data_IF_576113004520
#
_entry.id   IF_576113004520
#
_cell.length_a   1.000
_cell.length_b   1.000
_cell.length_c   1.000
_cell.angle_alpha   90.00
_cell.angle_beta   90.00
_cell.angle_gamma   90.00
#
_symmetry.space_group_name_H-M   'P 1'
#
loop_
_entity.id
_entity.type
_entity.pdbx_description
1 polymer ?
#
# COMPACT_ATOMS: atom_id res chain seq x y z
N UNK A 1 -14.54 9.65 -12.28
CA UNK A 1 -14.75 8.55 -11.44
C UNK A 1 -15.46 8.99 -10.06
N UNK A 2 -16.76 8.09 -9.81
CA UNK A 2 -17.27 8.92 -8.80
C UNK A 2 -16.80 8.26 -7.39
N UNK A 3 -17.13 8.69 -6.37
CA UNK A 3 -16.49 8.35 -5.31
C UNK A 3 -14.99 8.22 -4.99
N UNK A 4 -14.20 8.97 -5.19
CA UNK A 4 -13.23 9.04 -5.96
C UNK A 4 -12.25 10.37 -5.24
N UNK A 5 -11.75 10.18 -3.81
CA UNK A 5 -10.48 11.58 -3.79
C UNK A 5 -9.01 11.66 -3.92
N UNK A 6 -9.29 12.06 -5.41
CA UNK A 6 -7.84 12.27 -6.13
C UNK A 6 -7.75 13.81 -6.63
N UNK A 7 -7.14 14.47 -6.92
CA UNK A 7 -6.99 15.83 -7.46
C UNK A 7 -6.71 15.56 -8.48
N UNK A 8 -6.81 15.76 -10.04
CA UNK A 8 -6.11 15.82 -11.31
C UNK A 8 -6.16 17.59 -11.66
N UNK A 9 -5.31 17.89 -12.32
CA UNK A 9 -4.77 18.95 -12.88
C UNK A 9 -4.70 19.22 -14.50
N UNK A 10 -3.82 20.28 -15.08
CA UNK A 10 -3.78 19.99 -16.52
C UNK A 10 -4.55 19.74 -17.59
N UNK A 11 -4.38 20.16 -18.66
CA UNK A 11 -5.05 19.66 -19.61
C UNK A 11 -4.89 18.75 -20.50
N UNK A 12 -4.90 18.38 -21.44
CA UNK A 12 -5.25 16.91 -22.21
C UNK A 12 -4.04 16.74 -22.76
N UNK A 13 -3.14 15.49 -22.27
CA UNK A 13 -1.62 15.51 -22.81
C UNK A 13 -0.82 15.85 -21.74
N UNK A 14 -1.51 16.91 -20.77
CA UNK A 14 -0.23 17.11 -19.59
C UNK A 14 -0.79 16.94 -18.45
N UNK A 15 -1.84 16.07 -18.06
CA UNK A 15 -2.63 15.89 -16.85
C UNK A 15 -1.86 15.27 -16.05
N UNK A 16 -2.22 16.23 -14.79
CA UNK A 16 -1.21 15.46 -13.55
C UNK A 16 -2.35 15.14 -12.17
N UNK A 17 -1.39 13.94 -11.71
CA UNK A 17 -2.31 13.48 -10.50
C UNK A 17 -1.76 13.84 -8.82
N UNK A 18 -2.45 14.04 -8.99
CA UNK A 18 -2.34 14.69 -7.13
C UNK A 18 -3.06 14.47 -5.64
N UNK A 19 -2.59 13.81 -4.92
CA UNK A 19 -3.12 13.74 -3.30
C UNK A 19 -4.58 14.24 -3.39
N UNK A 20 -5.51 13.46 -3.12
CA UNK A 20 -6.86 14.94 -2.44
C UNK A 20 -6.56 15.26 -1.50
N UNK A 21 -7.19 16.69 -1.41
CA UNK A 21 -7.28 17.90 -0.26
C UNK A 21 -7.72 16.79 0.76
N UNK A 22 -8.53 16.43 1.51
CA UNK A 22 -8.77 15.31 2.39
C UNK A 22 -7.71 13.79 2.45
N UNK A 23 -6.49 14.48 3.12
CA UNK A 23 -5.33 13.36 2.90
C UNK A 23 -5.99 12.12 3.34
N UNK A 24 -6.87 11.84 4.76
CA UNK A 24 -7.49 10.90 5.50
C UNK A 24 -8.41 10.30 4.13
N UNK A 25 -8.81 10.54 3.46
CA UNK A 25 -9.64 9.77 2.27
C UNK A 25 -8.99 9.76 0.90
N UNK A 26 -7.81 9.96 0.83
CA UNK A 26 -6.78 9.99 -0.50
C UNK A 26 -6.70 8.53 -0.61
N UNK A 27 -7.38 8.25 -2.15
CA UNK A 27 -6.89 7.26 -2.84
C UNK A 27 -6.23 7.26 -4.04
N UNK A 28 -4.71 7.89 -3.78
CA UNK A 28 -4.45 8.18 -5.55
C UNK A 28 -3.49 6.73 -5.02
N UNK A 29 -3.14 6.55 -4.01
CA UNK A 29 -2.23 5.02 -3.69
C UNK A 29 -2.91 4.01 -4.54
N UNK A 30 -4.05 3.98 -4.90
CA UNK A 30 -5.10 2.58 -5.69
C UNK A 30 -4.31 3.12 -7.25
N UNK A 31 -4.10 3.85 -7.71
CA UNK A 31 -4.45 4.55 -9.27
C UNK A 31 -2.64 4.99 -9.41
N UNK A 32 -1.88 4.17 -8.95
CA UNK A 32 -0.05 3.64 -9.57
C UNK A 32 0.16 3.23 -10.98
N UNK A 33 -1.05 2.68 -11.45
CA UNK A 33 -1.18 1.81 -12.93
C UNK A 33 -1.59 2.78 -13.87
N UNK A 34 -2.61 3.71 -13.47
CA UNK A 34 -3.40 4.68 -14.26
C UNK A 34 -1.89 5.66 -15.10
N UNK A 35 -2.61 5.15 -16.27
CA UNK A 35 -1.80 5.55 -17.59
C UNK A 35 -2.11 7.39 -18.02
N UNK A 36 -1.25 8.04 -18.19
CA UNK A 36 -1.40 9.56 -18.82
C UNK A 36 -2.59 9.44 -19.51
N UNK A 37 -2.56 8.33 -20.29
CA UNK A 37 -4.05 8.41 -21.77
C UNK A 37 -5.37 8.03 -20.65
N UNK A 38 -5.67 7.29 -20.16
CA UNK A 38 -6.43 6.98 -19.07
C UNK A 38 -6.73 8.69 -18.49
N UNK A 39 -5.61 8.79 -17.59
CA UNK A 39 -5.48 10.20 -16.33
C UNK A 39 -6.37 12.06 -17.17
N UNK A 40 -6.11 11.33 -18.62
CA UNK A 40 -7.09 12.58 -19.69
C UNK A 40 -8.47 12.88 -19.85
N UNK A 41 -8.85 11.05 -19.44
CA UNK A 41 -10.48 11.01 -19.54
C UNK A 41 -10.68 11.04 -17.86
N UNK A 42 -10.15 11.08 -17.31
CA UNK A 42 -10.53 10.48 -15.91
C UNK A 42 -11.15 12.24 -15.30
N UNK A 43 -11.99 12.64 -14.65
CA UNK A 43 -12.35 13.17 -13.35
C UNK A 43 -13.14 13.32 -12.18
N UNK A 44 -12.25 13.73 -11.26
CA UNK A 44 -12.40 13.77 -9.61
C UNK A 44 -13.17 14.51 -9.16
N UNK A 45 -14.36 14.79 -8.93
CA UNK A 45 -15.19 16.26 -8.39
C UNK A 45 -15.51 16.12 -6.90
N UNK A 46 -14.48 15.22 -6.58
CA UNK A 46 -14.59 14.80 -4.67
C UNK A 46 -13.38 15.53 -4.69
N UNK A 47 -12.03 15.64 -5.45
CA UNK A 47 -11.01 15.61 -4.89
C UNK A 47 -10.45 16.74 -4.37
N UNK A 48 -11.16 18.07 -4.24
CA UNK A 48 -11.02 19.21 -3.66
C UNK A 48 -11.29 19.44 -2.46
N UNK A 49 -12.47 18.56 -1.77
CA UNK A 49 -13.31 18.92 -0.69
C UNK A 49 -13.23 17.56 0.04
N UNK A 50 -13.77 18.05 1.57
CA UNK A 50 -13.76 16.96 2.59
C UNK A 50 -14.73 16.02 2.58
N UNK A 51 -14.20 14.93 3.04
CA UNK A 51 -15.63 14.03 3.19
C UNK A 51 -17.12 14.56 4.21
N UNK A 52 -16.66 15.26 4.84
CA UNK A 52 -17.79 16.24 5.08
C UNK A 52 -18.70 17.08 4.47
N UNK A 53 -18.05 18.09 3.66
CA UNK A 53 -18.61 18.75 3.07
C UNK A 53 -19.20 17.54 1.88
N UNK A 54 -18.22 16.91 1.32
CA UNK A 54 -19.18 15.98 0.37
C UNK A 54 -20.52 15.58 0.82
N UNK A 55 -20.70 15.23 2.45
CA UNK A 55 -21.74 14.66 3.00
C UNK A 55 -23.00 15.85 3.08
N UNK A 56 -22.63 17.03 3.05
CA UNK A 56 -23.62 17.82 3.19
C UNK A 56 -24.11 18.28 2.08
N UNK A 57 -23.41 18.42 1.09
CA UNK A 57 -23.72 18.42 -0.47
C UNK A 57 -24.78 17.62 -0.96
N UNK A 58 -24.95 16.27 -0.48
CA UNK A 58 -25.43 15.04 -1.03
C UNK A 58 -26.93 14.93 0.01
N UNK A 59 -26.78 15.88 1.25
CA UNK A 59 -27.77 15.83 2.09
C UNK A 59 -28.73 17.16 1.70
N UNK A 60 -28.33 18.27 1.16
CA UNK A 60 -28.23 19.24 0.68
C UNK A 60 -29.44 19.47 -0.67
N UNK A 61 -28.77 18.21 -1.38
CA UNK A 61 -29.27 17.74 -2.55
C UNK A 61 -30.69 16.82 -2.53
N UNK A 62 -30.80 15.90 -1.30
CA UNK A 62 -31.89 15.20 -0.67
C UNK A 62 -31.90 13.94 -1.18
N UNK A 63 -30.03 13.66 -1.13
CA UNK A 63 -29.67 12.54 -1.42
C UNK A 63 -30.21 11.16 -0.30
N UNK A 64 -30.47 10.03 -0.20
CA UNK A 64 -30.72 9.15 0.84
C UNK A 64 -29.64 8.85 1.13
N UNK A 65 -28.10 8.73 0.00
CA UNK A 65 -27.10 7.95 0.94
C UNK A 65 -26.20 9.17 1.34
N UNK A 66 -26.64 9.98 1.71
CA UNK A 66 -25.76 10.75 2.33
C UNK A 66 -24.81 10.67 3.55
N UNK A 67 -25.67 9.90 4.48
CA UNK A 67 -25.21 9.35 5.79
C UNK A 67 -24.69 8.17 5.68
N UNK A 68 -24.71 7.32 4.21
CA UNK A 68 -24.50 6.02 4.60
C UNK A 68 -22.69 6.01 4.65
N UNK A 69 -22.41 4.83 5.77
CA UNK A 69 -20.90 4.51 6.56
C UNK A 69 -20.26 4.30 5.04
N UNK A 70 -19.08 4.29 4.89
CA UNK A 70 -17.91 4.14 4.06
C UNK A 70 -18.05 2.52 4.18
N UNK A 71 -18.00 2.69 2.37
CA UNK A 71 -17.37 0.40 2.51
C UNK A 71 -16.19 0.69 3.56
N UNK A 72 -16.43 -0.39 4.38
CA UNK A 72 -15.13 -0.56 5.21
C UNK A 72 -14.49 -1.89 5.01
N UNK A 73 -15.40 -3.11 3.97
CA UNK A 73 -15.20 -4.12 3.95
C UNK A 73 -15.58 -4.75 2.45
N UNK A 74 -15.20 -5.27 2.04
CA UNK A 74 -15.35 -6.20 0.46
C UNK A 74 -16.79 -6.58 0.59
N UNK A 75 -17.32 -5.81 -0.33
CA UNK A 75 -19.10 -5.66 -0.32
C UNK A 75 -19.62 -7.14 -0.41
N UNK A 76 -18.81 -8.58 -1.18
CA UNK A 76 -18.83 -9.88 -1.53
C UNK A 76 -18.69 -10.46 -0.06
N UNK A 77 -18.37 -10.41 1.26
CA UNK A 77 -17.87 -11.30 1.81
C UNK A 77 -19.20 -10.82 3.45
N UNK A 78 -20.31 -11.33 3.15
CA UNK A 78 -21.24 -10.71 4.18
C UNK A 78 -20.82 -10.31 5.70
N UNK A 79 -20.17 -11.46 6.23
CA UNK A 79 -19.65 -11.14 7.96
C UNK A 79 -18.43 -10.47 7.97
N UNK A 80 -17.82 -10.00 7.03
CA UNK A 80 -16.45 -9.31 7.38
C UNK A 80 -15.23 -10.24 7.50
N UNK A 81 -15.45 -11.97 7.66
CA UNK A 81 -14.84 -12.89 7.87
C UNK A 81 -14.14 -13.03 6.34
N UNK A 82 -13.25 -12.47 6.19
CA UNK A 82 -12.52 -12.85 4.71
C UNK A 82 -11.40 -14.19 5.64
N UNK A 83 -11.11 -14.58 6.46
CA UNK A 83 -10.63 -15.68 6.75
C UNK A 83 -11.69 -16.90 6.35
N UNK A 84 -12.85 -17.21 6.87
CA UNK A 84 -13.64 -17.77 5.97
C UNK A 84 -13.61 -18.19 4.78
N UNK A 85 -14.21 -16.78 4.20
CA UNK A 85 -14.30 -16.93 2.70
C UNK A 85 -12.95 -17.34 1.56
N UNK A 86 -11.64 -17.27 1.90
CA UNK A 86 -10.46 -17.41 1.79
C UNK A 86 -10.39 -19.18 2.23
N UNK A 87 -10.88 -20.10 1.33
CA UNK A 87 -10.79 -20.98 1.32
C UNK A 87 -9.19 -21.63 1.57
N UNK A 88 -8.95 -21.99 2.54
CA UNK A 88 -7.67 -22.18 3.06
C UNK A 88 -7.05 -23.49 3.05
N UNK A 89 -6.48 -24.07 2.34
CA UNK A 89 -5.44 -25.16 2.07
C UNK A 89 -4.97 -25.24 3.66
N UNK A 90 -5.58 -25.33 4.40
CA UNK A 90 -4.75 -25.14 6.03
C UNK A 90 -3.48 -26.23 6.06
N UNK A 91 -2.14 -25.53 5.47
CA UNK A 91 -0.72 -26.22 5.33
C UNK A 91 -0.34 -25.72 6.87
N UNK A 92 0.22 -26.65 7.52
CA UNK A 92 0.61 -26.39 8.42
C UNK A 92 2.39 -26.19 8.51
N UNK A 93 2.77 -24.73 9.19
CA UNK A 93 3.75 -24.62 8.52
C UNK A 93 4.63 -24.20 9.91
N UNK A 94 6.47 -23.54 9.89
CA UNK A 94 6.56 -23.44 11.07
C UNK A 94 7.20 -21.55 11.18
N UNK A 95 7.25 -21.21 12.61
CA UNK A 95 7.68 -19.64 12.63
C UNK A 95 9.09 -20.31 13.01
N UNK A 96 9.92 -19.08 12.63
CA UNK A 96 11.40 -19.23 12.61
C UNK A 96 11.91 -18.09 13.13
N UNK A 97 12.67 -17.88 13.70
CA UNK A 97 13.99 -16.98 14.23
C UNK A 97 14.84 -16.76 12.71
N UNK A 98 15.44 -15.53 12.90
CA UNK A 98 16.53 -15.41 12.01
C UNK A 98 17.87 -16.07 11.91
N UNK A 99 17.51 -16.68 12.51
CA UNK A 99 18.66 -18.24 12.79
C UNK A 99 18.39 -19.47 12.19
N UNK A 100 17.30 -19.61 11.99
CA UNK A 100 16.00 -20.75 11.00
C UNK A 100 16.11 -21.87 12.27
N UNK A 101 15.69 -21.48 14.02
CA UNK A 101 15.62 -22.14 14.90
C UNK A 101 13.87 -21.88 14.81
N UNK A 102 13.15 -22.81 15.12
CA UNK A 102 11.34 -23.12 14.91
C UNK A 102 11.05 -22.75 16.34
N UNK A 103 10.61 -21.70 16.21
CA UNK A 103 9.84 -21.49 17.48
C UNK A 103 8.37 -21.77 18.23
N UNK A 104 7.65 -22.27 16.40
CA UNK A 104 6.23 -22.42 17.04
C UNK A 104 5.73 -22.46 15.61
N UNK A 105 4.49 -22.91 15.45
CA UNK A 105 3.95 -23.60 14.36
C UNK A 105 2.68 -22.97 13.85
N UNK A 106 1.89 -22.99 12.81
CA UNK A 106 1.32 -21.93 12.33
C UNK A 106 0.46 -22.71 11.37
N UNK A 107 -1.26 -22.18 11.16
CA UNK A 107 -2.21 -23.05 10.28
C UNK A 107 -2.52 -22.21 8.76
N UNK A 108 -0.90 -21.83 8.67
CA UNK A 108 -1.52 -21.19 7.37
C UNK A 108 -0.58 -19.68 7.13
N UNK A 109 0.18 -19.56 6.13
CA UNK A 109 1.10 -18.21 5.98
C UNK A 109 -0.41 -17.06 5.43
N UNK A 110 -1.19 -17.42 4.94
CA UNK A 110 -2.39 -16.28 5.05
C UNK A 110 -3.13 -15.89 5.94
N UNK A 111 -2.49 -16.51 7.06
CA UNK A 111 -3.05 -15.51 8.56
C UNK A 111 -1.72 -14.65 8.98
N UNK A 112 -0.76 -14.21 7.98
CA UNK A 112 0.16 -12.95 8.66
C UNK A 112 0.59 -12.75 7.59
N UNK A 113 1.38 -11.31 8.21
CA UNK A 113 1.74 -10.11 7.36
C UNK A 113 3.06 -9.26 8.16
N UNK A 114 3.71 -9.13 6.94
CA UNK A 114 5.10 -8.60 7.38
C UNK A 114 4.97 -7.28 8.24
N UNK A 115 4.91 -7.13 9.16
CA UNK A 115 5.25 -6.14 10.37
C UNK A 115 4.32 -6.66 11.61
N UNK A 116 3.36 -7.81 11.14
CA UNK A 116 2.44 -8.32 12.32
C UNK A 116 3.29 -8.85 13.53
N UNK A 117 2.66 -8.29 14.82
CA UNK A 117 3.26 -8.35 15.88
C UNK A 117 2.80 -9.13 17.00
N UNK A 118 0.88 -8.99 16.38
CA UNK A 118 -0.05 -10.22 17.61
C UNK A 118 -0.54 -11.64 16.73
N UNK A 119 -1.07 -12.37 17.67
CA UNK A 119 -1.42 -13.62 17.68
C UNK A 119 -0.04 -14.36 16.63
N UNK A 120 1.27 -14.58 16.75
CA UNK A 120 2.36 -15.27 16.58
C UNK A 120 2.06 -16.65 17.33
N UNK A 121 1.43 -16.76 18.41
CA UNK A 121 1.60 -17.70 19.31
C UNK A 121 2.69 -17.98 19.85
N UNK A 122 3.63 -17.42 20.02
CA UNK A 122 4.68 -17.23 20.68
C UNK A 122 4.69 -16.72 22.03
N UNK A 123 5.52 -16.66 22.80
CA UNK A 123 5.95 -16.43 24.28
C UNK A 123 7.50 -16.16 24.17
N UNK A 124 7.31 -14.95 24.49
CA UNK A 124 8.81 -14.72 24.19
C UNK A 124 8.95 -13.25 25.48
N UNK A 125 10.10 -12.90 25.71
CA UNK A 125 10.08 -11.78 26.92
C UNK A 125 10.31 -10.38 26.25
N UNK A 126 10.67 -10.18 24.66
CA UNK A 126 10.68 -9.14 23.99
C UNK A 126 9.84 -9.07 23.12
N UNK A 127 8.73 -8.59 22.16
CA UNK A 127 8.21 -8.35 21.05
C UNK A 127 8.26 -8.95 19.67
N UNK A 128 8.15 -10.07 19.60
CA UNK A 128 8.44 -10.38 18.45
C UNK A 128 7.42 -9.72 17.06
N UNK A 129 7.91 -9.66 15.49
CA UNK A 129 7.46 -9.23 14.36
C UNK A 129 8.00 -10.25 13.17
N UNK A 130 6.38 -10.56 12.98
CA UNK A 130 6.70 -11.14 11.14
C UNK A 130 7.96 -10.29 10.16
N UNK A 131 8.58 -10.91 10.24
CA UNK A 131 9.75 -10.01 9.10
C UNK A 131 9.88 -10.16 7.56
N UNK A 132 9.54 -11.96 7.55
CA UNK A 132 9.30 -12.05 5.97
C UNK A 132 8.07 -13.61 6.42
N UNK A 133 7.94 -13.73 4.76
CA UNK A 133 6.83 -15.08 4.66
C UNK A 133 7.58 -15.55 3.31
N UNK A 134 8.06 -16.78 3.54
CA UNK A 134 8.67 -17.51 2.66
C UNK A 134 7.35 -18.87 1.74
N UNK A 135 7.03 -18.02 0.78
CA UNK A 135 5.50 -18.89 0.85
C UNK A 135 6.24 -20.52 0.02
N UNK A 136 7.26 -20.83 -0.56
CA UNK A 136 7.54 -22.47 -0.92
C UNK A 136 7.74 -23.05 0.20
N UNK A 137 8.19 -22.68 1.37
CA UNK A 137 8.69 -23.26 2.35
C UNK A 137 7.48 -23.38 3.40
N UNK A 138 6.64 -22.49 3.15
CA UNK A 138 5.39 -22.34 4.03
C UNK A 138 6.31 -21.86 5.59
N UNK A 139 6.78 -21.24 5.85
CA UNK A 139 7.59 -20.12 6.83
C UNK A 139 7.31 -18.90 6.98
N UNK A 140 6.68 -18.74 8.16
CA UNK A 140 7.46 -17.28 8.47
C UNK A 140 8.16 -17.11 9.41
N UNK A 141 9.69 -16.04 9.15
CA UNK A 141 10.29 -15.75 9.87
C UNK A 141 10.02 -14.14 10.96
N UNK A 142 10.35 -14.50 11.83
CA UNK A 142 9.96 -13.46 12.90
C UNK A 142 11.36 -13.04 13.85
N UNK A 143 11.37 -11.58 14.04
CA UNK A 143 12.91 -10.97 14.61
C UNK A 143 12.18 -9.66 15.24
N UNK A 144 13.49 -8.94 15.87
CA UNK A 144 12.80 -7.57 16.68
C UNK A 144 12.43 -6.51 15.75
N UNK A 145 11.88 -5.79 16.40
CA UNK A 145 11.53 -4.24 15.75
C UNK A 145 12.53 -3.50 14.53
N UNK A 146 13.84 -3.69 14.68
CA UNK A 146 14.87 -3.11 13.99
C UNK A 146 15.05 -3.95 12.58
N UNK A 147 15.20 -5.38 12.92
CA UNK A 147 15.02 -6.19 11.58
C UNK A 147 13.41 -6.10 10.08
N UNK A 148 12.91 -5.27 10.69
CA UNK A 148 11.83 -4.71 9.72
C UNK A 148 12.37 -3.46 9.45
N UNK A 149 13.35 -2.71 9.75
CA UNK A 149 14.23 -1.39 8.76
C UNK A 149 14.70 -1.58 7.47
N UNK A 150 14.18 -1.39 6.62
CA UNK A 150 15.02 -1.32 4.96
C UNK A 150 15.52 0.23 4.79
N UNK A 151 16.44 0.59 4.26
CA UNK A 151 16.76 1.44 3.40
C UNK A 151 16.77 1.35 1.62
N UNK A 152 15.86 0.42 1.64
CA UNK A 152 15.50 0.46 0.18
C UNK A 152 14.57 -0.76 -0.52
N UNK A 153 14.29 -0.52 -1.49
CA UNK A 153 13.17 -1.25 -1.94
C UNK A 153 13.47 -1.50 -3.80
N UNK A 154 13.46 -2.37 -3.90
CA UNK A 154 13.90 -2.81 -5.87
C UNK A 154 12.35 -2.60 -6.14
N UNK A 155 12.07 -2.24 -7.37
CA UNK A 155 11.01 -1.77 -8.37
C UNK A 155 10.85 -2.39 -9.52
N UNK A 156 9.65 -3.15 -9.64
CA UNK A 156 8.95 -3.35 -11.20
C UNK A 156 8.87 -2.78 -12.24
N UNK A 157 8.43 -2.61 -12.73
CA UNK A 157 7.57 -2.05 -13.86
C UNK A 157 7.36 -0.51 -13.13
N UNK A 158 7.54 0.73 -13.99
CA UNK A 158 7.42 1.71 -13.44
C UNK A 158 6.02 2.25 -14.24
N UNK A 159 5.13 2.94 -13.94
CA UNK A 159 4.72 3.67 -14.61
C UNK A 159 4.83 5.58 -14.10
N UNK A 160 5.00 6.19 -15.72
CA UNK A 160 5.33 7.26 -15.45
C UNK A 160 4.51 8.11 -16.19
N UNK A 161 3.68 9.24 -14.39
CA UNK A 161 2.61 10.01 -15.52
C UNK A 161 2.96 11.39 -15.71
N UNK A 162 3.80 11.42 -15.20
CA UNK A 162 4.99 12.82 -15.67
C UNK A 162 5.98 12.50 -16.78
N UNK A 163 6.09 12.94 -18.04
CA UNK A 163 6.99 12.23 -18.71
C UNK A 163 8.45 12.95 -18.76
N UNK A 164 8.84 13.88 -18.05
CA UNK A 164 9.78 14.45 -17.64
C UNK A 164 10.54 13.98 -16.20
N UNK A 165 9.72 13.41 -15.67
CA UNK A 165 10.70 12.76 -14.98
C UNK A 165 10.55 11.12 -15.00
N UNK A 166 10.30 10.89 -16.55
CA UNK A 166 10.89 9.38 -17.14
C UNK A 166 12.31 9.11 -16.74
N UNK A 167 12.37 8.36 -16.15
CA UNK A 167 13.99 8.18 -15.82
C UNK A 167 14.68 7.28 -17.37
N UNK A 168 14.12 6.31 -18.13
CA UNK A 168 14.29 6.24 -19.49
C UNK A 168 14.99 7.18 -20.09
N UNK A 169 15.13 8.36 -20.11
CA UNK A 169 15.61 9.65 -21.02
C UNK A 169 16.35 10.12 -20.15
N UNK A 170 17.29 9.73 -20.02
CA UNK A 170 18.96 10.10 -19.50
C UNK A 170 18.82 11.22 -17.77
N UNK A 171 18.07 10.68 -17.37
CA UNK A 171 18.07 10.89 -15.40
C UNK A 171 18.15 9.33 -14.80
N UNK A 172 19.32 9.67 -13.99
CA UNK A 172 19.72 9.05 -13.15
C UNK A 172 18.75 8.63 -11.96
N UNK A 173 18.63 9.51 -11.39
CA UNK A 173 18.16 9.99 -10.16
C UNK A 173 16.98 10.84 -10.07
N UNK A 174 16.04 10.79 -9.18
CA UNK A 174 14.51 11.84 -9.06
C UNK A 174 14.48 11.62 -7.42
N UNK A 175 14.88 12.84 -6.95
CA UNK A 175 14.29 13.14 -5.09
C UNK A 175 13.20 13.18 -5.28
N UNK A 176 12.51 12.22 -4.14
CA UNK A 176 11.03 12.06 -3.97
C UNK A 176 10.33 11.48 -2.75
N UNK A 177 9.03 11.40 -2.54
CA UNK A 177 8.93 10.73 -1.81
C UNK A 177 7.99 9.18 -1.67
N UNK A 178 8.26 8.45 -1.17
CA UNK A 178 7.59 7.17 -1.81
C UNK A 178 6.37 6.43 -0.82
N UNK A 179 5.46 6.39 -0.98
CA UNK A 179 3.93 5.53 -0.29
C UNK A 179 4.12 4.29 -0.37
N UNK A 180 4.62 3.69 0.62
CA UNK A 180 4.45 1.80 0.89
C UNK A 180 3.70 1.25 1.03
N UNK A 181 2.73 1.95 1.73
CA UNK A 181 1.28 1.46 2.05
C UNK A 181 0.18 2.06 1.93
N UNK A 182 -0.92 1.95 1.63
CA UNK A 182 -2.18 3.14 1.13
C UNK A 182 -2.65 3.85 2.68
N UNK A 183 -2.15 3.54 3.78
CA UNK A 183 -2.37 4.38 5.07
C UNK A 183 -1.07 4.94 5.40
N UNK A 184 0.11 4.74 5.21
CA UNK A 184 1.41 5.30 5.39
C UNK A 184 1.78 6.79 5.13
N UNK A 185 2.04 7.22 5.48
CA UNK A 185 2.78 8.34 5.51
C UNK A 185 4.01 8.45 3.94
N UNK A 186 3.98 9.52 3.36
CA UNK A 186 5.31 9.13 2.29
C UNK A 186 6.46 9.54 2.86
N UNK A 187 7.84 8.70 2.53
CA UNK A 187 8.85 8.88 2.90
C UNK A 187 9.50 9.28 2.09
N UNK A 188 10.42 10.34 2.49
CA UNK A 188 11.70 10.78 1.64
C UNK A 188 12.55 10.20 0.90
N UNK A 189 13.13 9.81 0.03
CA UNK A 189 14.27 9.55 -0.86
C UNK A 189 14.65 9.58 -2.20
N UNK A 190 14.93 9.17 -2.88
CA UNK A 190 15.15 8.83 -4.47
C UNK A 190 15.03 7.78 -4.89
N UNK A 191 14.29 7.85 -6.35
CA UNK A 191 14.41 7.11 -7.11
C UNK A 191 15.25 6.98 -8.11
N UNK A 192 16.27 6.00 -8.42
CA UNK A 192 17.05 5.59 -9.26
C UNK A 192 16.80 4.52 -9.99
N UNK A 193 17.40 5.02 -11.38
CA UNK A 193 17.83 4.18 -12.70
C UNK A 193 18.90 3.46 -12.26
N UNK A 194 18.87 2.45 -12.06
CA UNK A 194 20.46 0.90 -12.45
C UNK A 194 20.10 0.54 -13.70
N UNK A 195 21.08 -0.39 -14.13
CA UNK A 195 21.51 -0.52 -15.70
C UNK A 195 20.06 -1.44 -16.00
N UNK A 196 19.37 -1.87 -15.46
CA UNK A 196 18.30 -2.60 -15.80
C UNK A 196 16.60 -2.97 -15.25
N UNK A 197 16.95 -2.14 -13.93
CA UNK A 197 16.29 -2.03 -12.97
C UNK A 197 16.56 -0.87 -12.40
N UNK A 198 15.17 -0.70 -11.07
CA UNK A 198 14.68 0.79 -10.67
C UNK A 198 14.97 0.36 -9.29
N UNK A 199 15.08 1.50 -8.38
CA UNK A 199 15.36 1.14 -6.69
C UNK A 199 14.53 2.53 -6.09
N UNK A 200 14.10 2.40 -4.66
CA UNK A 200 13.93 3.27 -4.37
C UNK A 200 15.06 3.31 -2.55
N UNK A 201 15.50 5.17 -2.47
CA UNK A 201 16.84 4.73 -1.39
C UNK A 201 16.01 5.69 -0.61
N UNK A 202 15.66 5.05 0.91
CA UNK A 202 14.85 6.10 1.56
C UNK A 202 15.95 6.84 2.53
N UNK A 203 16.10 7.77 2.34
CA UNK A 203 16.93 8.89 3.53
C UNK A 203 16.81 8.65 4.78
N UNK A 204 15.62 8.04 5.06
CA UNK A 204 15.68 7.46 6.95
C UNK A 204 15.14 5.96 6.75
N UNK A 205 15.29 4.84 7.54
CA UNK A 205 14.66 3.62 6.92
C UNK A 205 13.40 3.50 7.24
N UNK A 206 13.08 2.65 6.51
CA UNK A 206 11.51 2.27 6.21
C UNK A 206 11.10 1.11 7.54
N UNK A 207 9.90 1.35 7.91
CA UNK A 207 9.21 -0.24 8.68
C UNK A 207 8.78 -0.88 7.75
N UNK A 208 8.85 -2.17 7.54
CA UNK A 208 8.00 -3.40 7.40
C UNK A 208 7.71 -3.07 5.69
N UNK A 209 8.61 -2.99 4.62
CA UNK A 209 8.76 -2.54 3.73
C UNK A 209 8.24 -4.28 2.52
N UNK A 210 6.95 -4.29 2.45
CA UNK A 210 6.67 -5.55 1.57
C UNK A 210 6.48 -5.59 0.03
N UNK A 211 6.84 -6.76 -0.59
CA UNK A 211 6.58 -6.69 -1.93
C UNK A 211 4.95 -6.88 -1.85
N UNK A 212 4.62 -5.80 -3.05
CA UNK A 212 3.08 -5.19 -3.91
C UNK A 212 2.77 -6.23 -4.77
#
# INVERSE_FOLDING_TARGET
>A
ATGHYIRRKGKIKDAHMYRAEDKSKDQSYFLFATTQNQLDYLRFPLGEISKAETRKIAEDLGLIVYDKKDSQDICFIPDGDYKKFIKSNKKKGEIIDLSGNVLSSHDGIQNFTVGQRRGLGISNDDPLYVIDIIKDKNQIIVGDKKDLLGSSLLLGDLNFIMPEYDLSKNIVEIPCSAKIRSLSDPKKGKLIKQSTSYSFEFDEPAEAITRG
#
